data_IF_529362602625
#
_entry.id   IF_529362602625
#
_cell.length_a   1.000
_cell.length_b   1.000
_cell.length_c   1.000
_cell.angle_alpha   90.00
_cell.angle_beta   90.00
_cell.angle_gamma   90.00
#
_symmetry.space_group_name_H-M   'P 1'
#
loop_
_entity.id
_entity.type
_entity.pdbx_description
1 polymer ?
#
# COMPACT_ATOMS: atom_id res chain seq x y z
N UNK A 1 -4.77 2.31 -3.85
CA UNK A 1 -3.86 3.69 -4.57
C UNK A 1 -4.18 4.50 -3.73
N UNK A 2 -5.21 5.59 -3.09
CA UNK A 2 -5.00 6.35 -2.63
C UNK A 2 -4.44 7.03 -0.90
N UNK A 3 -4.58 5.58 -0.16
CA UNK A 3 -4.11 5.72 1.06
C UNK A 3 -2.47 5.72 1.35
N UNK A 4 -1.85 4.94 0.20
CA UNK A 4 -0.38 5.34 0.11
C UNK A 4 0.14 6.60 -1.01
N UNK A 5 -0.89 6.89 -1.35
CA UNK A 5 -0.32 8.34 -2.26
C UNK A 5 -0.52 9.59 -1.17
N UNK A 6 -1.61 9.50 -0.36
CA UNK A 6 -1.59 10.39 0.69
C UNK A 6 -0.45 10.33 1.88
N UNK A 7 -0.22 8.66 1.67
CA UNK A 7 1.22 8.89 2.56
C UNK A 7 2.53 9.24 2.37
N UNK A 8 2.48 9.68 1.05
CA UNK A 8 3.83 10.13 -0.45
C UNK A 8 4.65 9.02 -0.55
N UNK A 9 3.73 7.69 -0.55
CA UNK A 9 4.37 6.32 -0.90
C UNK A 9 4.23 6.10 -2.71
N UNK A 10 5.44 6.37 -3.06
CA UNK A 10 5.17 5.68 -4.69
C UNK A 10 4.87 4.03 -5.01
N UNK A 11 4.14 4.13 -5.84
CA UNK A 11 3.31 2.74 -6.12
C UNK A 11 4.08 2.24 -7.73
N UNK A 12 4.34 1.01 -7.92
CA UNK A 12 4.18 0.59 -9.11
C UNK A 12 3.62 -0.82 -8.85
N UNK A 13 2.01 -0.73 -9.79
CA UNK A 13 1.13 -1.52 -10.17
C UNK A 13 1.54 -2.67 -10.74
N UNK A 14 1.60 -3.95 -10.44
CA UNK A 14 1.13 -5.37 -11.39
C UNK A 14 -0.28 -6.03 -11.36
N UNK A 15 -0.59 -5.75 -12.27
CA UNK A 15 -1.99 -6.72 -12.73
C UNK A 15 -1.41 -8.40 -12.89
N UNK A 16 -2.12 -8.68 -12.01
CA UNK A 16 -2.09 -10.04 -12.30
C UNK A 16 -3.22 -11.33 -12.43
N UNK A 17 -3.06 -12.34 -12.96
CA UNK A 17 -4.42 -13.02 -13.28
C UNK A 17 -5.68 -13.48 -11.89
N UNK A 18 -4.56 -13.74 -10.80
CA UNK A 18 -5.48 -13.82 -9.78
C UNK A 18 -5.54 -12.94 -8.76
N UNK A 19 -4.55 -11.98 -8.78
CA UNK A 19 -4.15 -10.61 -7.71
C UNK A 19 -3.61 -10.18 -8.02
N UNK A 20 -3.95 -8.39 -7.78
CA UNK A 20 -2.83 -7.14 -8.19
C UNK A 20 -2.08 -7.37 -6.93
N UNK A 21 -0.74 -6.95 -8.02
CA UNK A 21 0.37 -6.55 -6.37
C UNK A 21 0.50 -5.32 -6.51
N UNK A 22 1.02 -4.59 -5.43
CA UNK A 22 2.12 -3.69 -6.06
C UNK A 22 3.49 -3.43 -5.15
N UNK A 23 4.07 -2.74 -5.46
CA UNK A 23 5.49 -2.91 -5.32
C UNK A 23 5.49 -1.08 -4.62
N UNK A 24 6.50 -0.85 -3.61
CA UNK A 24 6.76 0.09 -3.12
C UNK A 24 8.48 0.25 -2.39
N UNK A 25 9.21 1.47 -3.16
CA UNK A 25 10.76 1.33 -2.14
C UNK A 25 10.44 0.74 -0.87
N UNK A 26 12.06 -0.44 -1.32
CA UNK A 26 12.29 -1.02 -0.01
C UNK A 26 12.34 -0.20 0.86
N UNK A 27 12.90 0.89 1.28
CA UNK A 27 12.90 2.09 2.37
C UNK A 27 11.67 2.16 2.73
N UNK A 28 10.57 2.43 2.30
CA UNK A 28 9.13 2.85 2.65
C UNK A 28 8.42 1.44 2.71
N UNK A 29 9.05 0.60 2.95
CA UNK A 29 8.14 -0.34 3.33
C UNK A 29 7.32 -0.85 4.47
N UNK A 30 7.77 -0.46 5.34
CA UNK A 30 7.35 -0.54 6.54
C UNK A 30 5.81 0.65 6.86
N UNK A 31 6.63 1.97 6.55
CA UNK A 31 5.77 2.88 6.42
C UNK A 31 4.42 2.55 5.33
N UNK A 32 3.95 1.85 4.62
CA UNK A 32 3.61 1.49 3.15
C UNK A 32 2.61 0.24 4.22
N UNK A 33 3.07 -0.82 4.91
CA UNK A 33 2.62 -1.67 5.43
C UNK A 33 1.76 -1.35 6.34
N UNK A 34 2.01 -0.41 7.53
CA UNK A 34 1.45 0.29 8.80
C UNK A 34 0.22 1.16 8.23
N UNK A 35 0.18 2.00 6.88
CA UNK A 35 -0.38 2.74 6.49
C UNK A 35 -2.13 1.75 5.45
N UNK A 36 -1.48 0.49 5.35
CA UNK A 36 -2.25 -0.36 4.96
C UNK A 36 -3.02 -0.61 5.91
N UNK A 37 -2.39 -1.20 6.77
CA UNK A 37 -2.78 -1.86 8.07
C UNK A 37 -3.66 -1.16 8.69
N UNK A 38 -3.50 0.28 9.61
CA UNK A 38 -4.48 1.35 9.91
C UNK A 38 -5.03 1.22 9.17
N UNK A 39 -5.70 1.37 7.74
CA UNK A 39 -6.73 1.42 6.88
C UNK A 39 -7.80 0.05 7.01
N UNK A 40 -7.35 -1.25 7.62
CA UNK A 40 -7.88 -2.45 7.30
C UNK A 40 -8.81 -2.32 8.79
N UNK A 41 -8.14 -2.07 9.78
CA UNK A 41 -8.85 -1.78 10.82
C UNK A 41 -10.64 -0.74 10.43
N UNK A 42 -11.32 -1.71 11.21
CA UNK A 42 -12.32 -1.47 11.47
C UNK A 42 -12.57 0.28 12.23
N UNK A 43 -13.36 1.31 11.90
CA UNK A 43 -13.54 2.12 13.20
C UNK A 43 -14.96 1.28 13.66
N UNK A 44 -14.19 1.35 14.61
CA UNK A 44 -15.66 0.34 16.29
C UNK A 44 -16.46 1.76 16.46
#
# INVERSE_FOLDING_TARGET
>A
SRILADAGISILALSAFERDHIFVPADQFQAAWESLSAAQKPER
#
